data_IF_926201640025
#
_entry.id   IF_926201640025
#
_cell.length_a   1.000
_cell.length_b   1.000
_cell.length_c   1.000
_cell.angle_alpha   90.00
_cell.angle_beta   90.00
_cell.angle_gamma   90.00
#
_symmetry.space_group_name_H-M   'P 1'
#
loop_
_entity.id
_entity.type
_entity.pdbx_description
1 polymer ?
#
# COMPACT_ATOMS: atom_id res chain seq x y z
N UNK A 1 -5.18 13.83 21.34
CA UNK A 1 -3.92 13.77 21.73
C UNK A 1 -3.36 13.64 20.26
N UNK A 2 -3.23 14.81 20.25
CA UNK A 2 -1.42 14.64 18.93
C UNK A 2 -0.78 14.52 19.76
N UNK A 3 0.22 13.51 19.45
CA UNK A 3 1.61 13.06 20.35
C UNK A 3 2.52 13.61 19.27
N UNK A 4 3.32 14.55 19.29
CA UNK A 4 3.98 14.67 18.84
C UNK A 4 5.16 14.69 18.30
N UNK A 5 5.34 13.53 18.77
CA UNK A 5 6.64 12.79 19.18
C UNK A 5 6.47 11.24 18.36
N UNK A 6 5.68 10.98 17.60
CA UNK A 6 5.63 9.84 17.18
C UNK A 6 4.85 9.45 15.53
N UNK A 7 5.16 9.48 14.64
CA UNK A 7 4.41 8.61 13.38
C UNK A 7 4.36 7.36 13.36
N UNK A 8 3.03 7.60 12.93
CA UNK A 8 2.51 6.38 12.75
C UNK A 8 2.63 5.64 11.08
N UNK A 9 2.74 4.81 11.19
CA UNK A 9 3.17 4.06 9.60
C UNK A 9 2.15 2.92 9.42
N UNK A 10 1.15 2.75 8.59
CA UNK A 10 0.02 1.56 7.99
C UNK A 10 0.92 0.79 6.54
N UNK A 11 1.74 -0.57 7.07
CA UNK A 11 2.04 -1.04 5.77
C UNK A 11 1.35 -2.16 5.33
N UNK A 12 1.76 -2.79 3.90
CA UNK A 12 0.92 -4.43 3.76
C UNK A 12 1.74 -4.25 2.54
N UNK A 13 1.40 -5.62 1.89
CA UNK A 13 1.71 -6.12 0.45
C UNK A 13 0.11 -6.08 -0.79
N UNK A 14 0.54 -5.72 -2.03
CA UNK A 14 -0.83 -6.11 -2.39
C UNK A 14 -0.66 -6.66 -4.29
N UNK A 15 -0.91 -6.93 -4.73
CA UNK A 15 -0.91 -7.22 -6.12
C UNK A 15 -2.30 -6.70 -6.68
N UNK A 16 -1.60 -5.81 -7.72
CA UNK A 16 -2.62 -5.51 -8.68
C UNK A 16 -2.85 -6.73 -10.13
N UNK A 17 -3.59 -6.63 -10.51
CA UNK A 17 -4.47 -7.86 -12.00
C UNK A 17 -4.53 -7.10 -13.03
N UNK A 18 -3.10 -7.59 -14.19
CA UNK A 18 -4.03 -7.08 -15.47
C UNK A 18 -5.10 -6.99 -15.77
N UNK A 19 -5.87 -8.24 -15.02
CA UNK A 19 -7.03 -8.38 -15.39
C UNK A 19 -8.14 -7.72 -14.72
N UNK A 20 -8.83 -6.59 -15.24
CA UNK A 20 -9.54 -5.77 -14.62
C UNK A 20 -10.71 -6.12 -13.54
N UNK A 21 -11.03 -5.86 -13.05
CA UNK A 21 -12.64 -5.92 -12.62
C UNK A 21 -13.51 -5.17 -12.24
N UNK A 22 -14.65 -5.95 -12.38
CA UNK A 22 -16.56 -5.49 -13.11
C UNK A 22 -16.66 -4.91 -11.46
N UNK A 23 -17.51 -3.82 -11.56
CA UNK A 23 -17.94 -2.93 -10.31
C UNK A 23 -18.97 -2.50 -11.01
N UNK A 24 -20.06 -2.25 -10.17
CA UNK A 24 -21.23 -1.19 -10.61
C UNK A 24 -20.89 0.17 -10.78
N UNK A 25 -21.36 0.82 -12.05
CA UNK A 25 -21.33 2.27 -12.01
C UNK A 25 -22.56 2.67 -13.04
N UNK A 26 -22.24 4.26 -13.23
CA UNK A 26 -23.76 4.90 -13.94
C UNK A 26 -23.03 4.75 -15.30
N UNK A 27 -23.63 4.38 -16.18
CA UNK A 27 -23.82 4.31 -17.32
C UNK A 27 -24.77 5.52 -18.41
N UNK A 28 -24.18 6.13 -19.01
CA UNK A 28 -25.54 7.30 -18.94
C UNK A 28 -26.48 6.48 -20.57
N UNK A 29 -28.38 7.08 -20.03
CA UNK A 29 -29.02 6.34 -20.77
C UNK A 29 -28.96 5.83 -22.08
N UNK A 30 -28.45 6.62 -22.70
CA UNK A 30 -27.87 6.51 -24.41
C UNK A 30 -27.33 5.56 -25.03
N UNK A 31 -26.00 4.71 -23.96
CA UNK A 31 -25.29 4.00 -23.65
C UNK A 31 -26.24 2.50 -23.92
N UNK A 32 -26.51 1.68 -25.06
CA UNK A 32 -27.28 0.49 -24.86
C UNK A 32 -25.85 -0.47 -24.74
N UNK A 33 -26.04 -1.46 -23.72
CA UNK A 33 -25.23 -2.69 -23.84
C UNK A 33 -23.79 -2.29 -23.53
N UNK A 34 -22.95 -1.67 -22.85
CA UNK A 34 -21.51 -1.55 -22.26
C UNK A 34 -20.88 -2.75 -22.39
N UNK A 35 -20.01 -2.62 -23.33
CA UNK A 35 -18.69 -3.46 -23.53
C UNK A 35 -17.78 -2.98 -22.47
N UNK A 36 -17.31 -4.23 -21.59
CA UNK A 36 -16.35 -4.26 -20.70
C UNK A 36 -14.96 -5.05 -21.35
N UNK A 37 -13.80 -4.48 -21.88
CA UNK A 37 -13.06 -5.47 -22.12
C UNK A 37 -12.02 -5.98 -20.82
N UNK A 38 -11.91 -7.89 -21.13
CA UNK A 38 -10.75 -7.95 -19.73
C UNK A 38 -9.38 -8.66 -20.92
N UNK A 39 -8.52 -8.44 -20.08
CA UNK A 39 -7.09 -9.47 -21.05
C UNK A 39 -7.60 -10.56 -20.14
N UNK A 40 -7.08 -11.63 -20.82
CA UNK A 40 -7.41 -13.35 -20.42
C UNK A 40 -6.63 -13.89 -19.79
N UNK A 41 -5.23 -12.86 -19.57
CA UNK A 41 -4.35 -13.55 -18.76
C UNK A 41 -4.53 -13.06 -17.09
N UNK A 42 -3.49 -13.87 -16.17
CA UNK A 42 -3.74 -13.92 -14.81
C UNK A 42 -2.30 -12.88 -14.05
N UNK A 43 -1.67 -12.03 -15.25
CA UNK A 43 -0.72 -11.98 -14.96
C UNK A 43 -1.11 -9.93 -13.86
N UNK A 44 0.26 -10.29 -13.06
CA UNK A 44 0.05 -9.24 -11.86
C UNK A 44 1.42 -8.47 -11.41
N UNK A 45 1.41 -7.57 -10.65
CA UNK A 45 2.87 -6.73 -10.78
C UNK A 45 1.96 -6.40 -8.41
N UNK A 46 3.02 -6.92 -7.82
CA UNK A 46 3.13 -6.82 -6.43
C UNK A 46 3.65 -5.40 -6.05
N UNK A 47 3.66 -5.00 -5.12
CA UNK A 47 3.91 -3.79 -4.30
C UNK A 47 4.25 -3.98 -2.94
N UNK A 48 4.73 -3.43 -2.26
CA UNK A 48 4.83 -3.06 -0.93
C UNK A 48 4.59 -1.48 -0.70
N UNK A 49 3.60 -1.05 0.03
CA UNK A 49 2.99 0.21 0.23
C UNK A 49 3.24 0.24 1.73
N UNK A 50 3.72 1.57 2.20
CA UNK A 50 3.30 2.15 3.68
C UNK A 50 2.71 3.45 3.60
N UNK A 51 2.05 3.92 4.10
CA UNK A 51 0.94 5.40 4.11
C UNK A 51 0.84 5.49 5.50
N UNK A 52 1.20 7.00 5.89
CA UNK A 52 1.51 8.25 6.71
C UNK A 52 -0.01 8.26 7.69
N UNK A 53 -0.36 7.73 8.64
CA UNK A 53 -1.82 8.14 9.28
C UNK A 53 -1.95 9.63 9.42
N UNK A 54 -0.74 10.27 9.73
CA UNK A 54 -0.58 11.83 10.02
C UNK A 54 -1.18 12.62 8.92
N UNK A 55 -0.44 12.56 7.89
CA UNK A 55 -0.75 13.72 6.60
C UNK A 55 -0.59 12.75 5.22
N UNK A 56 -1.52 11.67 5.49
CA UNK A 56 -1.66 10.58 4.13
C UNK A 56 -0.24 10.33 3.64
N UNK A 57 0.85 10.87 3.73
CA UNK A 57 2.10 10.36 2.74
C UNK A 57 2.19 9.22 2.26
N UNK A 58 2.58 8.66 1.44
CA UNK A 58 2.46 7.33 0.60
C UNK A 58 3.95 7.04 0.42
N UNK A 59 4.42 5.80 0.43
CA UNK A 59 5.73 5.20 -0.15
C UNK A 59 5.47 3.99 -0.55
N UNK A 60 5.98 3.67 -1.36
CA UNK A 60 5.85 2.25 -2.07
C UNK A 60 7.21 1.52 -2.96
N UNK A 61 6.95 0.47 -2.95
CA UNK A 61 8.39 -0.16 -3.70
C UNK A 61 7.23 -1.33 -4.31
N UNK A 62 8.07 -1.38 -5.84
CA UNK A 62 7.63 -2.22 -6.70
C UNK A 62 8.58 -3.95 -6.43
N UNK A 63 7.94 -4.44 -6.02
CA UNK A 63 8.25 -6.03 -6.29
C UNK A 63 8.01 -7.06 -7.57
N UNK A 64 9.08 -7.45 -8.28
CA UNK A 64 8.67 -8.23 -9.60
C UNK A 64 8.92 -9.60 -9.58
N UNK A 65 9.24 -10.11 -8.24
CA UNK A 65 9.36 -11.66 -7.79
C UNK A 65 8.45 -11.86 -7.23
N UNK A 66 8.96 -12.23 -5.81
CA UNK A 66 8.41 -12.79 -5.28
C UNK A 66 8.53 -12.24 -3.10
N UNK A 67 7.09 -12.23 -2.91
CA UNK A 67 7.48 -11.29 -1.44
C UNK A 67 8.01 -12.26 -0.39
N UNK A 68 8.99 -12.07 -0.03
CA UNK A 68 10.35 -12.51 1.35
C UNK A 68 10.29 -11.92 2.24
N UNK A 69 11.73 -11.89 3.24
CA UNK A 69 12.60 -11.72 3.96
C UNK A 69 13.02 -10.59 3.50
N UNK A 70 13.80 -11.14 2.53
CA UNK A 70 14.78 -10.06 1.96
C UNK A 70 14.31 -8.67 1.50
N UNK A 71 13.27 -8.91 0.50
CA UNK A 71 12.08 -7.97 -0.19
C UNK A 71 11.52 -6.89 0.77
N UNK A 72 11.19 -7.57 1.78
CA UNK A 72 10.74 -6.95 2.98
C UNK A 72 11.56 -6.12 3.93
N UNK A 73 12.36 -6.58 3.76
CA UNK A 73 13.66 -5.54 4.68
C UNK A 73 14.43 -4.90 3.68
N UNK A 74 14.25 -4.87 2.07
CA UNK A 74 14.37 -3.98 1.84
C UNK A 74 14.08 -2.70 1.93
N UNK A 75 12.18 -3.28 1.79
CA UNK A 75 11.53 -2.05 2.03
C UNK A 75 11.59 -1.17 3.02
N UNK A 76 11.88 -1.98 4.37
CA UNK A 76 11.82 -1.51 5.80
C UNK A 76 12.57 -0.21 5.77
N UNK A 77 14.12 -0.81 5.07
CA UNK A 77 15.37 0.16 4.85
C UNK A 77 15.02 1.39 3.95
N UNK A 78 14.42 1.32 3.39
CA UNK A 78 13.78 2.61 2.29
C UNK A 78 13.11 3.06 2.98
N UNK A 79 11.91 2.27 4.17
CA UNK A 79 10.68 3.80 4.56
C UNK A 79 11.86 3.74 6.00
N UNK A 80 12.31 3.43 6.85
CA UNK A 80 12.77 4.13 7.59
C UNK A 80 13.80 5.29 7.10
N UNK A 81 14.63 4.99 6.08
CA UNK A 81 15.58 6.19 5.79
C UNK A 81 14.79 7.47 5.41
N UNK A 82 13.85 7.15 5.07
CA UNK A 82 12.83 8.50 4.57
C UNK A 82 11.67 9.03 5.95
N UNK A 83 11.26 8.21 6.91
CA UNK A 83 10.57 8.09 8.16
C UNK A 83 11.27 9.51 8.92
N UNK A 84 12.41 8.33 9.53
CA UNK A 84 13.23 9.40 10.55
C UNK A 84 14.06 10.79 10.33
N UNK A 85 13.51 10.94 9.21
CA UNK A 85 14.12 12.66 8.67
C UNK A 85 13.40 13.27 9.54
N UNK A 86 11.89 13.34 10.34
CA UNK A 86 11.75 14.51 10.95
C UNK A 86 11.91 14.41 12.46
N UNK A 87 12.61 13.90 12.75
CA UNK A 87 13.48 13.21 14.56
C UNK A 87 12.60 13.05 15.42
N UNK A 88 11.26 12.35 14.82
CA UNK A 88 10.15 11.32 15.48
C UNK A 88 10.52 10.02 15.29
N UNK A 89 9.57 9.19 16.47
CA UNK A 89 10.11 7.71 16.40
C UNK A 89 8.90 7.30 15.52
N UNK A 90 9.37 6.29 14.99
CA UNK A 90 8.56 5.77 13.77
C UNK A 90 7.99 4.58 14.63
N UNK A 91 6.51 4.25 13.98
CA UNK A 91 6.03 2.98 14.76
C UNK A 91 5.42 2.45 13.15
N UNK A 92 5.37 1.54 12.49
CA UNK A 92 5.19 0.32 11.72
C UNK A 92 4.17 -0.28 11.37
N UNK A 93 2.71 0.08 11.50
CA UNK A 93 1.49 -0.89 11.78
C UNK A 93 1.68 -2.52 10.76
N UNK A 94 2.38 -3.50 11.17
CA UNK A 94 1.79 -4.43 9.44
C UNK A 94 1.25 -5.82 10.56
N UNK A 95 0.73 -6.50 9.24
CA UNK A 95 0.19 -7.61 9.53
C UNK A 95 1.34 -8.69 10.15
N UNK A 96 0.64 -10.20 10.49
CA UNK A 96 1.32 -11.02 10.90
C UNK A 96 2.12 -11.91 10.02
N UNK A 97 2.34 -11.45 9.21
CA UNK A 97 3.06 -12.59 8.05
C UNK A 97 4.55 -13.07 8.48
N UNK A 98 4.61 -14.50 8.05
CA UNK A 98 5.85 -14.90 8.85
C UNK A 98 7.33 -14.53 8.48
N UNK A 99 7.04 -13.96 7.46
CA UNK A 99 8.41 -13.31 6.95
C UNK A 99 9.22 -11.24 7.22
N UNK A 100 7.57 -11.12 8.15
CA UNK A 100 7.70 -10.13 8.98
C UNK A 100 8.13 -10.68 10.04
N UNK A 101 8.51 -11.39 10.57
CA UNK A 101 9.29 -11.86 11.77
C UNK A 101 10.66 -12.60 11.81
N UNK A 102 10.92 -12.89 10.30
CA UNK A 102 12.33 -13.98 10.13
C UNK A 102 13.47 -12.95 10.69
N UNK A 103 14.32 -14.04 11.39
CA UNK A 103 15.44 -13.76 11.76
C UNK A 103 16.40 -12.95 11.50
N UNK A 104 16.72 -12.98 9.79
CA UNK A 104 17.22 -11.89 8.77
C UNK A 104 17.61 -10.77 9.72
N UNK A 105 16.18 -10.40 9.69
CA UNK A 105 16.44 -8.70 10.14
C UNK A 105 16.18 -8.23 11.49
N UNK A 106 15.73 -9.69 12.26
CA UNK A 106 15.84 -9.45 13.84
C UNK A 106 16.86 -8.40 14.43
N UNK A 107 17.63 -8.25 14.41
CA UNK A 107 18.78 -7.96 14.73
C UNK A 107 18.65 -6.26 14.25
N UNK A 108 19.04 -6.40 12.95
CA UNK A 108 18.22 -4.83 12.47
C UNK A 108 17.45 -4.40 13.31
N UNK A 109 15.95 -5.04 13.60
CA UNK A 109 14.62 -4.62 14.12
C UNK A 109 14.83 -4.03 15.90
N UNK A 110 15.77 -4.86 16.42
CA UNK A 110 16.34 -4.62 17.54
C UNK A 110 17.28 -3.25 18.02
N UNK A 111 18.00 -3.13 17.22
CA UNK A 111 19.37 -2.17 16.95
C UNK A 111 18.31 -0.96 16.87
N UNK A 112 17.86 -0.98 15.96
CA UNK A 112 16.65 0.69 15.45
C UNK A 112 15.14 0.57 16.61
N UNK A 113 14.69 -0.37 17.50
CA UNK A 113 13.45 -0.04 18.47
C UNK A 113 13.43 1.14 18.62
N UNK A 114 14.34 2.01 18.92
CA UNK A 114 14.42 3.30 19.53
C UNK A 114 13.32 4.62 18.87
N UNK A 115 13.88 4.39 17.73
CA UNK A 115 13.20 5.14 16.54
C UNK A 115 12.61 4.87 15.32
N UNK A 116 12.72 3.14 15.53
CA UNK A 116 11.95 2.20 14.12
C UNK A 116 11.29 1.29 14.30
N UNK A 117 9.91 1.24 14.98
CA UNK A 117 9.75 -0.07 15.41
C UNK A 117 8.48 -0.94 14.62
N UNK A 118 7.99 -2.00 14.83
CA UNK A 118 7.34 -2.97 14.24
C UNK A 118 6.20 -3.16 14.73
N UNK A 119 5.00 -2.62 14.77
CA UNK A 119 3.95 -2.65 15.90
C UNK A 119 2.61 -4.35 14.60
N UNK A 120 2.39 -5.05 15.54
CA UNK A 120 1.90 -6.39 14.76
C UNK A 120 0.32 -6.41 15.26
N UNK A 121 -0.76 -6.31 13.83
CA UNK A 121 -1.96 -6.54 14.11
C UNK A 121 -2.53 -7.70 14.80
N UNK A 122 -3.60 -7.98 15.44
CA UNK A 122 -3.96 -9.27 15.53
C UNK A 122 -4.16 -10.05 14.32
N UNK A 123 -3.82 -11.57 14.41
CA UNK A 123 -3.98 -12.72 13.12
C UNK A 123 -5.45 -12.18 12.91
N UNK A 124 -5.67 -12.37 11.67
CA UNK A 124 -7.06 -12.19 10.83
C UNK A 124 -7.57 -10.89 11.34
N UNK A 125 -7.09 -9.90 11.18
CA UNK A 125 -7.79 -8.36 11.52
C UNK A 125 -7.37 -7.24 10.51
N UNK A 126 -7.35 -7.66 8.90
CA UNK A 126 -6.89 -6.73 8.09
C UNK A 126 -7.87 -5.65 7.87
N UNK A 127 -9.14 -5.83 8.91
CA UNK A 127 -10.21 -4.61 8.55
C UNK A 127 -9.08 -3.44 9.51
N UNK A 128 -8.56 -4.13 10.68
CA UNK A 128 -7.59 -2.79 11.25
C UNK A 128 -6.67 -2.30 10.72
N UNK A 129 -5.96 -2.69 9.56
CA UNK A 129 -4.87 -2.22 8.88
C UNK A 129 -5.73 -1.03 7.72
N UNK A 130 -4.61 0.44 8.10
CA UNK A 130 -5.89 1.42 7.36
C UNK A 130 -5.31 1.71 5.83
N UNK A 131 -4.47 0.95 5.52
CA UNK A 131 -3.82 0.82 3.99
C UNK A 131 -4.55 -0.47 2.85
N UNK A 132 -5.19 -1.30 3.56
CA UNK A 132 -6.68 -1.78 2.91
C UNK A 132 -7.29 -1.13 2.10
N UNK A 133 -7.54 0.29 2.64
CA UNK A 133 -8.59 1.52 2.36
C UNK A 133 -7.93 2.00 1.30
N UNK A 134 -6.75 2.19 1.18
CA UNK A 134 -5.85 2.30 0.17
C UNK A 134 -5.65 1.73 -0.54
N UNK A 135 -5.65 0.36 -0.81
CA UNK A 135 -5.83 -0.79 -1.77
C UNK A 135 -7.08 -0.40 -2.88
N UNK A 136 -8.08 -0.58 -1.71
CA UNK A 136 -9.41 -0.62 -2.32
C UNK A 136 -9.82 1.19 -2.72
N UNK A 137 -9.29 2.10 -2.68
CA UNK A 137 -9.27 3.72 -3.23
C UNK A 137 -8.43 2.90 -4.83
N UNK A 138 -7.08 2.95 -4.82
CA UNK A 138 -6.23 2.61 -5.65
C UNK A 138 -7.20 1.89 -6.66
N UNK A 139 -7.49 0.63 -6.48
CA UNK A 139 -8.13 -0.43 -7.11
C UNK A 139 -10.18 0.37 -8.18
N UNK A 140 -10.08 1.38 -7.20
CA UNK A 140 -11.44 2.19 -7.61
C UNK A 140 -10.92 3.33 -9.14
N UNK A 141 -9.97 3.82 -8.36
CA UNK A 141 -9.53 5.01 -9.63
C UNK A 141 -9.20 4.42 -10.69
N UNK A 142 -8.30 3.78 -10.15
CA UNK A 142 -6.80 3.08 -11.49
C UNK A 142 -6.99 2.32 -12.24
N UNK A 143 -8.10 1.31 -11.42
CA UNK A 143 -8.26 -0.23 -12.29
C UNK A 143 -9.89 -0.65 -12.44
N UNK A 144 -10.37 -0.38 -11.89
CA UNK A 144 -12.17 -1.31 -12.13
C UNK A 144 -12.74 -0.36 -13.54
N UNK A 145 -12.99 -1.28 -14.01
CA UNK A 145 -13.53 -0.75 -15.34
C UNK A 145 -13.24 -0.50 -16.07
N UNK A 146 -11.70 -0.74 -16.37
CA UNK A 146 -10.93 -0.32 -17.43
C UNK A 146 -10.23 -1.37 -17.90
N UNK A 147 -10.02 -1.34 -19.53
CA UNK A 147 -8.95 -2.66 -19.89
C UNK A 147 -7.48 -2.66 -19.76
N UNK A 148 -7.13 -2.80 -19.75
CA UNK A 148 -5.22 -2.77 -19.90
C UNK A 148 -4.96 -3.78 -20.91
N UNK A 149 -4.01 -3.26 -22.06
CA UNK A 149 -3.25 -4.07 -23.07
C UNK A 149 -2.48 -4.94 -22.62
N UNK A 150 -1.66 -4.40 -21.90
CA UNK A 150 -0.66 -4.62 -21.11
C UNK A 150 -0.51 -4.23 -20.29
N UNK A 151 0.82 -5.13 -19.13
CA UNK A 151 0.94 -5.08 -17.74
C UNK A 151 1.33 -3.57 -17.39
N UNK A 152 2.44 -3.15 -18.22
CA UNK A 152 2.95 -1.77 -18.09
C UNK A 152 2.20 -0.84 -18.02
N UNK A 153 0.70 -0.63 -18.58
CA UNK A 153 -0.33 0.07 -18.45
C UNK A 153 -0.80 0.23 -16.76
N UNK A 154 -0.76 -1.12 -16.42
CA UNK A 154 -1.45 -1.13 -15.00
C UNK A 154 0.00 -0.46 -14.30
N UNK A 155 0.89 -0.78 -14.45
CA UNK A 155 1.96 -0.05 -13.43
C UNK A 155 2.10 1.35 -13.85
N UNK A 156 2.16 1.89 -15.02
CA UNK A 156 2.08 3.62 -15.37
C UNK A 156 0.60 4.22 -14.28
N UNK A 157 -0.42 2.93 -14.47
CA UNK A 157 -1.79 3.61 -13.77
C UNK A 157 -1.61 3.72 -12.29
N UNK A 158 -0.98 2.87 -11.82
CA UNK A 158 -0.89 2.77 -10.38
C UNK A 158 0.21 3.99 -10.02
N UNK A 159 1.57 3.87 -10.70
CA UNK A 159 2.43 4.51 -10.10
C UNK A 159 2.21 6.03 -9.93
N UNK A 160 1.74 6.36 -11.30
CA UNK A 160 1.00 7.72 -11.20
C UNK A 160 0.26 8.05 -10.38
N UNK A 161 -0.96 7.38 -10.08
CA UNK A 161 -1.90 7.71 -8.61
C UNK A 161 -0.95 7.93 -7.20
N UNK A 162 0.29 6.74 -6.91
CA UNK A 162 0.84 6.92 -5.96
C UNK A 162 1.97 7.58 -5.90
N UNK A 163 2.63 8.52 -7.30
CA UNK A 163 2.88 9.55 -7.13
C UNK A 163 2.26 10.73 -6.69
N UNK A 164 1.23 10.98 -7.03
CA UNK A 164 0.33 12.13 -6.21
C UNK A 164 0.02 11.69 -4.94
N UNK A 165 -0.01 10.95 -4.30
CA UNK A 165 -0.09 10.50 -2.81
C UNK A 165 1.66 10.55 -1.75
N UNK A 166 2.75 10.85 -2.72
CA UNK A 166 4.13 10.74 -2.15
C UNK A 166 4.42 11.98 -1.36
N UNK A 167 3.64 12.99 -1.62
CA UNK A 167 4.28 14.20 -0.58
C UNK A 167 3.09 14.52 0.35
N UNK A 168 2.23 13.76 0.91
CA UNK A 168 0.84 13.93 1.67
C UNK A 168 -0.63 14.08 0.62
N UNK A 169 -1.58 13.65 1.19
CA UNK A 169 -2.99 13.86 0.33
C UNK A 169 -3.67 13.93 1.57
N UNK A 170 -4.68 14.96 1.62
CA UNK A 170 -5.66 14.72 2.46
C UNK A 170 -6.70 14.10 2.10
N UNK A 171 -6.90 13.26 1.13
CA UNK A 171 -8.08 12.02 0.75
C UNK A 171 -7.58 10.44 1.69
N UNK A 172 -6.04 10.72 1.85
CA UNK A 172 -5.42 9.37 2.46
C UNK A 172 -5.62 9.40 3.79
N UNK A 173 -5.39 10.72 3.71
CA UNK A 173 -5.45 11.13 5.75
C UNK A 173 -6.38 11.29 6.32
N UNK A 174 -7.95 11.54 5.08
CA UNK A 174 -9.22 11.23 5.78
C UNK A 174 -9.41 9.81 5.79
N UNK A 175 -9.01 9.21 4.88
CA UNK A 175 -9.92 7.72 4.56
C UNK A 175 -8.45 6.86 5.42
N UNK A 176 -7.50 7.01 6.41
CA UNK A 176 -7.06 6.39 7.29
C UNK A 176 -7.35 6.40 8.59
N UNK A 177 -8.13 7.87 8.78
CA UNK A 177 -9.03 8.17 10.14
C UNK A 177 -9.39 7.08 10.77
N UNK A 178 -9.36 6.82 11.63
CA UNK A 178 -10.43 5.92 12.40
C UNK A 178 -11.21 7.04 13.00
N UNK A 179 -12.76 6.65 12.44
CA UNK A 179 -14.17 7.76 13.00
C UNK A 179 -14.19 6.52 13.44
#
# INVERSE_FOLDING_TARGET
MDNDEVDLWATDEVHFQQHGSRCRMWVPPETKDPVLLHHPTRRSVGYFGAVRLRDGKFRFSRETGKFNAMTFFAFLKMLRRTSIRSGRSVVVITDNARYHHARLHKKWRDDHRKDFMLDYLPPYSPELNPIERVWKLTRRQCIHNRYFPALEEVVAAVETQFGYWANGNETLRRLCAIT
#
